data_IF_664620829191
#
_entry.id   IF_664620829191
#
_cell.length_a   1.000
_cell.length_b   1.000
_cell.length_c   1.000
_cell.angle_alpha   90.00
_cell.angle_beta   90.00
_cell.angle_gamma   90.00
#
_symmetry.space_group_name_H-M   'P 1'
#
loop_
_entity.id
_entity.type
_entity.pdbx_description
1 polymer ?
#
# COMPACT_ATOMS: atom_id res chain seq x y z
N UNK A 1 -10.01 19.64 17.62
CA UNK A 1 -10.59 20.75 19.03
C UNK A 1 -12.05 20.99 19.11
N UNK A 2 -12.62 21.01 17.78
CA UNK A 2 -14.33 21.55 16.69
C UNK A 2 -14.86 20.62 17.97
N UNK A 3 -14.75 19.04 17.14
CA UNK A 3 -15.70 18.16 18.05
C UNK A 3 -16.05 17.96 19.21
N UNK A 4 -14.71 18.09 20.33
CA UNK A 4 -14.94 17.86 21.70
C UNK A 4 -16.09 18.87 22.28
N UNK A 5 -15.70 20.24 21.77
CA UNK A 5 -16.67 21.14 22.33
C UNK A 5 -17.94 21.28 21.97
N UNK A 6 -18.59 20.46 20.66
CA UNK A 6 -19.99 20.18 20.36
C UNK A 6 -20.61 19.02 21.51
N UNK A 7 -19.77 18.34 21.62
CA UNK A 7 -20.86 17.33 22.76
C UNK A 7 -20.65 18.02 24.12
N UNK A 8 -20.02 18.91 24.48
CA UNK A 8 -20.12 19.44 25.50
C UNK A 8 -21.36 20.70 25.68
N UNK A 9 -21.42 21.51 24.58
CA UNK A 9 -22.42 22.62 24.43
C UNK A 9 -23.98 22.11 24.41
N UNK A 10 -23.99 20.28 23.39
CA UNK A 10 -24.74 19.56 23.80
C UNK A 10 -25.29 19.03 24.88
N UNK A 11 -24.78 18.46 26.39
CA UNK A 11 -25.04 18.11 27.26
C UNK A 11 -25.68 19.01 28.11
N UNK A 12 -24.74 20.49 28.03
CA UNK A 12 -25.23 21.94 28.67
C UNK A 12 -26.44 22.30 28.06
N UNK A 13 -26.65 21.97 27.11
CA UNK A 13 -28.35 22.60 26.38
C UNK A 13 -29.54 21.34 27.48
N UNK A 14 -29.12 20.26 27.04
CA UNK A 14 -29.90 19.14 27.78
C UNK A 14 -29.93 19.61 29.29
N UNK A 15 -28.66 19.69 29.88
CA UNK A 15 -29.02 19.99 31.16
C UNK A 15 -30.14 21.36 31.75
N UNK A 16 -29.77 22.80 31.10
CA UNK A 16 -30.26 23.46 30.82
C UNK A 16 -31.82 23.32 31.10
N UNK A 17 -32.43 22.77 29.68
CA UNK A 17 -33.95 22.13 29.36
C UNK A 17 -34.41 21.27 30.55
N UNK A 18 -33.85 20.35 31.31
CA UNK A 18 -34.37 19.86 32.31
C UNK A 18 -34.26 21.06 33.41
N UNK A 19 -33.21 21.46 33.70
CA UNK A 19 -33.46 22.28 34.70
C UNK A 19 -34.68 23.11 34.63
N UNK A 20 -34.93 23.72 33.56
CA UNK A 20 -36.44 24.30 33.76
C UNK A 20 -37.50 23.77 33.87
N UNK A 21 -37.26 22.66 33.38
CA UNK A 21 -38.07 21.66 33.93
C UNK A 21 -38.50 21.48 35.30
N UNK A 22 -37.83 21.19 36.14
CA UNK A 22 -37.02 20.43 37.61
C UNK A 22 -37.76 21.94 38.27
N UNK A 23 -37.27 23.50 37.98
CA UNK A 23 -36.93 24.52 38.61
C UNK A 23 -38.46 25.05 38.05
N UNK A 24 -39.34 24.25 36.92
CA UNK A 24 -40.61 25.57 36.71
C UNK A 24 -41.83 25.33 37.67
N UNK A 25 -42.25 26.31 37.43
CA UNK A 25 -43.74 26.43 38.59
C UNK A 25 -44.69 25.19 38.56
N UNK A 26 -44.87 24.28 37.24
CA UNK A 26 -45.53 22.99 37.25
C UNK A 26 -45.53 22.20 38.16
N UNK A 27 -44.02 22.17 38.32
CA UNK A 27 -43.90 20.94 39.10
C UNK A 27 -44.03 21.16 40.82
N UNK A 28 -43.17 22.21 41.29
CA UNK A 28 -43.49 22.62 42.23
C UNK A 28 -45.45 23.46 42.61
N UNK A 29 -45.67 23.04 41.90
CA UNK A 29 -46.90 23.12 42.38
C UNK A 29 -47.82 21.61 42.51
N UNK A 30 -47.65 20.83 41.14
CA UNK A 30 -47.64 19.70 41.45
C UNK A 30 -47.12 19.22 42.95
N UNK A 31 -45.83 19.51 43.57
CA UNK A 31 -45.66 18.80 44.43
C UNK A 31 -46.11 18.79 45.61
N UNK A 32 -46.46 20.95 45.70
CA UNK A 32 -46.88 21.86 47.22
C UNK A 32 -48.09 21.68 47.29
N UNK A 33 -49.37 21.46 46.42
CA UNK A 33 -50.20 22.00 46.19
C UNK A 33 -51.75 20.95 45.92
N UNK A 34 -51.08 20.05 45.14
CA UNK A 34 -51.76 18.54 45.17
C UNK A 34 -52.55 18.07 46.20
N UNK A 35 -51.56 17.54 47.49
CA UNK A 35 -51.86 16.86 48.84
C UNK A 35 -52.64 17.53 49.50
N UNK A 36 -53.28 19.22 49.25
CA UNK A 36 -54.09 19.68 49.74
C UNK A 36 -55.20 19.61 49.04
N UNK A 37 -55.15 19.44 47.74
CA UNK A 37 -56.24 19.62 46.72
C UNK A 37 -57.14 18.39 47.30
N UNK A 38 -56.22 17.13 46.90
CA UNK A 38 -56.64 15.90 47.64
C UNK A 38 -57.33 15.19 48.85
N UNK A 39 -57.12 15.82 49.54
CA UNK A 39 -57.45 16.17 51.25
C UNK A 39 -58.90 16.94 51.22
N UNK A 40 -59.37 18.09 50.00
CA UNK A 40 -60.40 18.73 49.66
C UNK A 40 -61.20 17.95 49.17
N UNK A 41 -61.11 17.22 48.41
CA UNK A 41 -61.57 15.92 47.35
C UNK A 41 -62.35 17.07 45.84
N UNK A 42 -61.66 18.03 45.73
CA UNK A 42 -61.95 19.02 44.43
C UNK A 42 -61.67 18.90 43.02
N UNK A 43 -62.83 17.67 42.66
CA UNK A 43 -62.65 17.16 40.94
C UNK A 43 -61.59 18.10 40.48
N UNK A 44 -62.25 19.25 40.04
CA UNK A 44 -61.40 19.99 38.89
C UNK A 44 -59.70 20.28 39.08
N UNK A 45 -59.77 20.41 40.38
CA UNK A 45 -58.08 20.97 40.59
C UNK A 45 -57.26 19.69 40.60
N UNK A 46 -57.72 18.46 41.11
CA UNK A 46 -57.61 17.14 40.59
C UNK A 46 -57.28 17.08 39.64
N UNK A 47 -57.89 17.00 38.29
CA UNK A 47 -58.34 16.92 36.87
C UNK A 47 -57.03 18.49 36.03
N UNK A 48 -56.79 19.07 36.84
CA UNK A 48 -55.88 20.28 36.49
C UNK A 48 -54.88 19.79 36.23
N UNK A 49 -54.62 19.33 38.10
CA UNK A 49 -52.97 19.09 38.16
C UNK A 49 -52.73 17.55 37.53
N UNK A 50 -53.52 16.59 37.05
CA UNK A 50 -53.78 15.26 36.30
C UNK A 50 -52.84 15.80 34.72
N UNK A 51 -53.64 17.17 34.22
CA UNK A 51 -53.31 17.21 32.98
C UNK A 51 -51.63 18.54 33.32
N UNK A 52 -51.58 18.67 34.00
CA UNK A 52 -50.08 19.38 34.34
C UNK A 52 -49.46 17.98 34.27
N UNK A 53 -49.33 17.16 34.95
CA UNK A 53 -48.52 16.03 35.42
C UNK A 53 -48.27 15.32 33.44
N UNK A 54 -49.35 15.12 33.12
CA UNK A 54 -49.20 14.76 32.09
C UNK A 54 -48.60 15.63 30.65
N UNK A 55 -48.78 16.35 30.69
CA UNK A 55 -47.83 17.93 30.30
C UNK A 55 -45.83 17.50 30.42
N UNK A 56 -45.55 17.36 32.09
CA UNK A 56 -44.88 17.47 32.45
C UNK A 56 -43.73 16.34 32.02
N UNK A 57 -44.71 15.15 31.93
CA UNK A 57 -43.88 13.87 31.58
C UNK A 57 -44.16 13.28 30.21
N UNK A 58 -44.49 14.13 29.27
CA UNK A 58 -44.87 14.10 28.16
C UNK A 58 -43.36 15.29 27.62
N UNK A 59 -43.40 16.34 27.86
CA UNK A 59 -41.60 16.89 27.88
C UNK A 59 -40.54 16.24 28.36
N UNK A 60 -40.72 15.82 29.92
CA UNK A 60 -39.58 14.90 29.87
C UNK A 60 -39.18 13.69 28.74
N UNK A 61 -40.21 13.23 28.04
CA UNK A 61 -40.17 11.89 27.02
C UNK A 61 -39.44 12.75 25.73
N UNK A 62 -40.00 13.57 25.40
CA UNK A 62 -39.75 14.34 24.40
C UNK A 62 -38.02 14.54 24.75
N UNK A 63 -37.75 15.16 25.70
CA UNK A 63 -36.42 15.17 26.14
C UNK A 63 -35.56 13.81 26.15
N UNK A 64 -36.07 13.08 26.64
CA UNK A 64 -35.50 11.88 26.63
C UNK A 64 -35.39 11.42 25.39
N UNK A 65 -35.64 11.23 24.27
CA UNK A 65 -36.52 10.84 22.86
C UNK A 65 -35.39 11.68 21.82
N UNK A 66 -34.96 13.01 22.16
CA UNK A 66 -33.91 13.86 21.85
C UNK A 66 -32.54 13.43 22.28
N UNK A 67 -32.38 13.03 23.72
CA UNK A 67 -30.77 12.81 24.35
C UNK A 67 -30.63 11.45 23.17
N UNK A 68 -31.64 10.64 22.96
CA UNK A 68 -31.07 9.31 22.66
C UNK A 68 -30.96 9.06 20.88
N UNK A 69 -31.52 10.05 20.18
CA UNK A 69 -31.42 10.00 19.06
C UNK A 69 -30.09 11.34 18.62
N UNK A 70 -29.60 12.14 19.83
CA UNK A 70 -28.37 12.42 19.27
C UNK A 70 -27.23 11.88 20.01
N UNK A 71 -27.13 11.36 20.70
CA UNK A 71 -26.77 10.16 21.05
C UNK A 71 -25.81 8.94 20.05
N UNK A 72 -27.07 8.59 19.58
CA UNK A 72 -27.05 7.73 18.44
C UNK A 72 -26.05 8.60 17.20
N UNK A 73 -26.58 9.32 17.15
CA UNK A 73 -25.50 10.38 15.80
C UNK A 73 -24.39 10.56 16.67
N UNK A 74 -23.88 10.93 17.84
CA UNK A 74 -22.61 11.36 18.00
C UNK A 74 -21.81 9.51 18.26
N UNK A 75 -22.85 8.84 18.29
CA UNK A 75 -21.82 7.23 17.93
C UNK A 75 -21.26 6.75 17.29
N UNK A 76 -22.27 7.25 15.86
CA UNK A 76 -22.31 6.71 14.59
C UNK A 76 -21.35 7.65 13.83
N UNK A 77 -20.97 9.05 14.27
CA UNK A 77 -20.09 9.77 13.88
C UNK A 77 -18.70 9.56 14.24
N UNK A 78 -18.65 8.78 15.46
CA UNK A 78 -17.35 8.37 16.40
C UNK A 78 -16.81 7.08 15.80
N UNK A 79 -17.96 6.12 15.43
CA UNK A 79 -17.62 4.76 14.48
C UNK A 79 -17.33 4.89 13.36
N UNK A 80 -17.68 6.00 12.65
CA UNK A 80 -17.51 6.48 10.99
C UNK A 80 -15.80 7.53 10.92
N UNK A 81 -15.68 7.86 12.47
CA UNK A 81 -13.87 8.35 12.13
C UNK A 81 -13.13 7.32 12.68
N UNK A 82 -13.12 6.37 13.59
CA UNK A 82 -12.57 5.28 13.98
C UNK A 82 -12.49 4.42 12.70
N UNK A 83 -13.62 4.00 11.85
CA UNK A 83 -13.19 3.34 10.38
C UNK A 83 -12.64 3.91 9.64
N UNK A 84 -12.58 5.08 9.25
CA UNK A 84 -11.63 6.05 8.18
C UNK A 84 -10.67 6.29 8.63
N UNK A 85 -9.90 6.12 10.47
CA UNK A 85 -8.96 6.25 10.39
C UNK A 85 -7.93 4.74 10.19
N UNK A 86 -8.49 3.91 10.22
CA UNK A 86 -8.52 2.20 10.33
C UNK A 86 -8.47 2.34 8.88
N UNK A 87 -9.23 2.71 8.15
CA UNK A 87 -8.44 2.53 6.56
C UNK A 87 -7.80 3.03 6.26
N UNK A 88 -7.24 4.86 6.66
CA UNK A 88 -6.32 5.34 6.19
C UNK A 88 -4.60 4.88 6.52
N UNK A 89 -4.92 4.37 8.01
CA UNK A 89 -3.60 3.43 8.75
C UNK A 89 -3.22 1.89 7.69
N UNK A 90 -4.65 1.37 7.61
CA UNK A 90 -3.59 0.38 6.93
C UNK A 90 -3.61 0.31 5.59
N UNK A 91 -4.24 1.86 4.60
CA UNK A 91 -3.56 2.38 2.89
C UNK A 91 -1.96 2.89 3.18
N UNK A 92 -1.74 3.51 4.55
CA UNK A 92 -0.55 3.94 4.37
C UNK A 92 0.44 2.56 4.52
N UNK A 93 -0.12 1.89 5.33
CA UNK A 93 0.63 0.94 5.85
C UNK A 93 0.99 -0.13 4.28
N UNK A 94 0.43 -0.18 3.79
CA UNK A 94 0.41 -1.46 2.69
C UNK A 94 0.55 -0.90 1.65
N UNK A 95 0.74 0.66 1.17
CA UNK A 95 1.91 1.42 0.59
C UNK A 95 3.39 1.47 0.81
N UNK A 96 3.32 1.39 2.33
CA UNK A 96 5.19 1.18 2.71
C UNK A 96 5.47 -0.22 2.22
N UNK A 97 4.75 -1.16 2.33
CA UNK A 97 5.00 -2.11 1.81
C UNK A 97 5.12 -2.80 0.32
N UNK A 98 4.41 -2.14 -0.26
CA UNK A 98 4.58 -2.38 -1.55
C UNK A 98 6.04 -1.73 -2.17
N UNK A 99 6.12 -0.15 -1.47
CA UNK A 99 7.44 0.46 -1.91
C UNK A 99 8.78 -0.37 -1.60
N UNK A 100 8.61 -0.96 0.00
CA UNK A 100 10.05 -2.42 0.09
C UNK A 100 9.72 -3.27 -0.57
N UNK A 101 8.87 -3.74 -1.07
CA UNK A 101 8.73 -5.11 -1.77
C UNK A 101 9.67 -4.63 -3.62
N UNK A 102 9.40 -3.28 -4.20
CA UNK A 102 10.18 -2.65 -5.10
C UNK A 102 11.20 -1.93 -4.77
N UNK A 103 11.38 -1.74 -3.50
CA UNK A 103 13.09 -1.67 -3.25
C UNK A 103 13.87 -2.67 -2.65
N UNK A 104 13.87 -3.85 -2.61
CA UNK A 104 14.11 -4.88 -2.13
C UNK A 104 14.00 -5.97 -3.54
N UNK A 105 13.34 -5.71 -4.42
CA UNK A 105 13.95 -6.41 -5.88
C UNK A 105 14.71 -5.36 -6.91
N UNK A 106 14.81 -3.93 -6.31
CA UNK A 106 15.59 -3.09 -6.73
C UNK A 106 16.97 -3.63 -7.07
N UNK A 107 18.12 -4.24 -6.42
CA UNK A 107 18.87 -4.66 -6.54
C UNK A 107 18.95 -6.31 -7.75
N UNK A 108 18.15 -6.94 -7.48
CA UNK A 108 17.87 -8.15 -8.26
C UNK A 108 17.98 -7.15 -9.86
N UNK A 109 17.23 -6.34 -10.09
CA UNK A 109 16.92 -5.96 -11.67
C UNK A 109 18.26 -4.76 -11.99
N UNK A 110 19.25 -4.40 -11.01
CA UNK A 110 20.88 -3.75 -11.29
C UNK A 110 21.28 -4.50 -12.29
N UNK A 111 21.42 -5.70 -11.00
CA UNK A 111 22.67 -6.63 -11.82
C UNK A 111 22.23 -7.35 -13.10
N UNK A 112 20.62 -7.59 -13.50
CA UNK A 112 19.93 -8.16 -14.14
C UNK A 112 20.90 -7.28 -15.40
N UNK A 113 19.75 -5.88 -14.97
CA UNK A 113 20.31 -4.95 -16.16
C UNK A 113 22.08 -4.64 -16.25
N UNK A 114 23.18 -4.93 -15.30
CA UNK A 114 24.39 -5.02 -15.94
C UNK A 114 25.22 -5.78 -16.68
N UNK A 115 24.52 -7.48 -16.43
CA UNK A 115 24.80 -8.34 -17.14
C UNK A 115 24.53 -8.29 -18.61
N UNK A 116 23.20 -8.00 -18.99
CA UNK A 116 22.42 -7.82 -20.05
C UNK A 116 23.31 -6.48 -20.54
N UNK A 117 23.56 -5.15 -20.40
CA UNK A 117 24.40 -4.35 -20.77
C UNK A 117 25.88 -5.47 -21.27
N UNK A 118 26.42 -5.88 -20.81
CA UNK A 118 28.08 -6.52 -21.25
C UNK A 118 27.73 -7.59 -22.28
N UNK A 119 26.82 -8.68 -22.14
CA UNK A 119 26.36 -8.97 -23.30
C UNK A 119 26.16 -8.18 -24.15
N UNK A 120 25.52 -7.44 -24.09
CA UNK A 120 24.88 -6.40 -25.08
C UNK A 120 26.60 -5.87 -25.82
N UNK A 121 27.49 -5.55 -25.22
CA UNK A 121 28.56 -5.18 -25.54
C UNK A 121 29.42 -6.55 -26.77
N UNK A 122 29.33 -7.53 -25.71
CA UNK A 122 29.99 -8.75 -26.55
C UNK A 122 29.33 -9.01 -27.75
N UNK A 123 28.04 -8.74 -27.69
CA UNK A 123 27.28 -9.05 -29.32
C UNK A 123 27.98 -8.01 -30.01
N UNK A 124 27.99 -6.93 -29.87
CA UNK A 124 28.26 -5.89 -30.71
C UNK A 124 29.93 -6.45 -31.40
N UNK A 125 30.83 -6.46 -30.15
CA UNK A 125 31.88 -6.64 -30.58
C UNK A 125 32.53 -7.93 -31.53
N UNK A 126 31.80 -8.76 -31.25
CA UNK A 126 31.70 -10.32 -31.93
C UNK A 126 31.08 -10.68 -33.07
N UNK A 127 29.62 -9.75 -33.52
CA UNK A 127 28.57 -10.11 -34.51
C UNK A 127 28.89 -8.46 -34.94
N UNK A 128 29.99 -8.32 -35.82
CA UNK A 128 29.90 -6.71 -36.61
C UNK A 128 29.09 -6.99 -38.07
N UNK A 129 28.25 -5.68 -38.11
CA UNK A 129 27.18 -5.20 -38.89
C UNK A 129 27.17 -5.98 -40.10
N UNK A 130 28.64 -5.61 -40.84
CA UNK A 130 28.80 -5.94 -42.31
C UNK A 130 28.88 -7.63 -42.23
N UNK A 131 29.54 -8.11 -41.59
CA UNK A 131 29.71 -9.52 -41.94
C UNK A 131 31.19 -9.74 -42.24
N UNK A 132 31.84 -8.37 -41.36
CA UNK A 132 33.75 -8.39 -41.67
C UNK A 132 33.81 -8.97 -40.14
N UNK A 133 35.38 -10.04 -40.65
CA UNK A 133 36.09 -10.96 -39.53
C UNK A 133 35.90 -10.55 -38.24
N UNK A 134 35.83 -10.37 -37.28
CA UNK A 134 35.83 -9.14 -35.97
C UNK A 134 37.16 -9.44 -35.76
N UNK A 135 37.93 -8.18 -35.58
CA UNK A 135 39.53 -8.11 -35.55
C UNK A 135 39.52 -7.42 -33.69
N UNK A 136 39.81 -8.01 -32.76
CA UNK A 136 39.98 -7.77 -31.51
C UNK A 136 41.56 -7.77 -30.96
N UNK A 137 41.57 -5.90 -30.37
CA UNK A 137 42.55 -5.88 -29.35
C UNK A 137 43.00 -7.58 -28.14
N UNK A 138 43.69 -7.65 -27.68
CA UNK A 138 44.16 -8.49 -26.50
C UNK A 138 43.39 -7.95 -25.63
N UNK A 139 42.55 -8.39 -24.50
CA UNK A 139 41.94 -7.76 -23.25
C UNK A 139 40.68 -6.99 -23.20
N UNK A 140 40.03 -6.48 -24.90
CA UNK A 140 39.29 -6.27 -24.68
C UNK A 140 38.08 -6.48 -24.10
N UNK A 141 37.70 -7.49 -23.87
CA UNK A 141 36.29 -7.95 -23.48
C UNK A 141 36.82 -8.14 -21.94
N UNK A 142 38.00 -8.39 -21.42
CA UNK A 142 37.88 -8.99 -20.24
C UNK A 142 37.00 -8.39 -19.22
N UNK A 143 37.75 -6.85 -19.12
CA UNK A 143 36.32 -6.41 -18.36
C UNK A 143 34.85 -6.66 -18.43
N UNK A 144 34.02 -6.90 -19.03
CA UNK A 144 32.86 -7.76 -19.59
C UNK A 144 33.21 -8.77 -19.11
N UNK A 145 34.04 -9.88 -19.37
CA UNK A 145 33.85 -11.06 -18.49
C UNK A 145 33.96 -10.88 -17.14
N UNK A 146 35.40 -10.53 -16.26
CA UNK A 146 34.87 -10.08 -15.16
C UNK A 146 33.99 -9.45 -14.43
N UNK A 147 33.33 -8.17 -14.97
CA UNK A 147 31.82 -7.98 -14.75
C UNK A 147 30.77 -9.03 -14.66
N UNK A 148 30.36 -9.43 -15.93
CA UNK A 148 29.44 -10.88 -15.70
C UNK A 148 29.77 -11.58 -14.43
N UNK A 149 30.47 -12.45 -14.72
CA UNK A 149 30.87 -13.19 -13.13
C UNK A 149 30.76 -12.51 -12.02
N UNK A 150 31.08 -11.29 -11.83
CA UNK A 150 31.08 -10.58 -10.16
C UNK A 150 29.33 -10.43 -10.32
N UNK A 151 28.75 -10.10 -11.30
CA UNK A 151 27.40 -9.40 -11.49
C UNK A 151 26.22 -10.64 -11.07
N UNK A 152 27.00 -12.00 -11.48
CA UNK A 152 25.96 -13.18 -11.17
C UNK A 152 26.39 -13.39 -9.85
N UNK A 153 27.15 -13.24 -9.13
CA UNK A 153 27.38 -13.22 -7.39
C UNK A 153 26.58 -11.95 -7.02
N UNK A 154 26.77 -10.94 -7.71
CA UNK A 154 25.67 -9.94 -6.82
C UNK A 154 24.62 -10.41 -6.83
N UNK A 155 24.05 -10.76 -8.17
CA UNK A 155 22.12 -11.36 -8.17
C UNK A 155 21.73 -12.43 -7.67
N UNK A 156 22.45 -13.68 -7.51
CA UNK A 156 22.09 -14.35 -6.47
C UNK A 156 22.55 -14.13 -5.12
N UNK A 157 23.38 -13.14 -4.64
CA UNK A 157 23.25 -12.78 -2.98
C UNK A 157 21.93 -12.05 -3.02
N UNK A 158 21.55 -10.82 -4.00
CA UNK A 158 20.28 -9.98 -4.31
C UNK A 158 19.24 -10.84 -3.96
N UNK A 159 19.10 -11.78 -5.06
CA UNK A 159 17.87 -12.85 -4.66
C UNK A 159 17.49 -13.11 -3.98
N UNK A 160 18.54 -14.11 -3.00
CA UNK A 160 18.85 -14.83 -1.59
C UNK A 160 17.93 -13.65 -0.68
N UNK A 161 18.56 -12.19 -0.51
CA UNK A 161 17.76 -11.25 0.43
C UNK A 161 16.34 -11.02 -0.25
N UNK A 162 16.27 -11.30 -1.39
CA UNK A 162 14.43 -10.61 -1.60
C UNK A 162 13.88 -11.94 -1.38
N UNK A 163 14.77 -13.33 -1.63
CA UNK A 163 13.44 -14.47 -0.93
C UNK A 163 13.28 -14.88 -0.08
N UNK A 164 14.48 -13.93 1.05
CA UNK A 164 14.05 -14.08 2.40
C UNK A 164 13.51 -12.93 2.95
N UNK A 165 12.81 -12.15 2.42
CA UNK A 165 11.97 -11.17 2.53
C UNK A 165 10.54 -11.72 2.32
N UNK A 166 9.98 -12.48 3.73
CA UNK A 166 8.55 -12.84 3.40
C UNK A 166 7.53 -11.95 3.96
N UNK A 167 6.79 -11.09 3.25
CA UNK A 167 5.99 -10.18 4.09
C UNK A 167 4.48 -10.99 3.85
N UNK A 168 3.98 -10.97 4.66
CA UNK A 168 2.30 -11.72 4.74
C UNK A 168 1.41 -10.39 3.93
N UNK A 169 1.64 -8.94 4.52
CA UNK A 169 0.58 -8.27 4.20
C UNK A 169 0.92 -7.89 2.52
N UNK A 170 1.26 -8.19 1.68
CA UNK A 170 0.76 -8.47 0.36
C UNK A 170 1.34 -9.75 -0.83
N UNK A 171 0.32 -10.59 -0.59
CA UNK A 171 0.76 -11.92 -0.74
C UNK A 171 0.97 -12.05 -2.78
N UNK A 172 0.14 -11.49 -2.77
CA UNK A 172 -0.38 -11.02 -4.45
C UNK A 172 1.33 -10.15 -5.32
N UNK A 173 1.61 -8.82 -4.62
CA UNK A 173 2.23 -8.14 -4.87
C UNK A 173 3.73 -8.74 -4.64
N UNK A 174 4.09 -9.71 -3.73
CA UNK A 174 5.12 -10.42 -3.24
C UNK A 174 4.98 -11.41 -4.53
N UNK A 175 3.83 -12.32 -4.84
CA UNK A 175 4.08 -13.53 -5.49
C UNK A 175 4.70 -12.63 -6.91
N UNK A 176 3.73 -11.88 -7.47
CA UNK A 176 4.20 -10.94 -9.13
C UNK A 176 5.92 -10.76 -9.10
N UNK A 177 6.16 -9.91 -8.39
CA UNK A 177 7.85 -9.59 -8.26
C UNK A 177 8.31 -11.05 -7.87
N UNK A 178 8.17 -12.00 -7.03
CA UNK A 178 9.25 -12.95 -7.22
C UNK A 178 8.95 -13.93 -8.44
N UNK A 179 7.83 -14.09 -9.12
CA UNK A 179 7.49 -14.50 -10.68
C UNK A 179 8.67 -13.57 -11.49
N UNK A 180 8.81 -12.20 -11.48
CA UNK A 180 9.73 -11.79 -11.87
C UNK A 180 11.10 -12.32 -11.95
N UNK A 181 11.43 -12.15 -10.60
CA UNK A 181 12.97 -12.18 -9.73
C UNK A 181 13.20 -14.02 -10.40
N UNK A 182 12.18 -14.82 -10.48
CA UNK A 182 12.50 -16.27 -10.92
C UNK A 182 12.53 -15.97 -12.43
N UNK A 183 12.21 -15.44 -13.35
CA UNK A 183 12.34 -15.46 -14.71
C UNK A 183 13.74 -14.79 -15.30
N UNK A 184 13.95 -13.91 -13.92
CA UNK A 184 15.41 -13.16 -14.70
C UNK A 184 16.67 -14.44 -13.90
N UNK A 185 16.54 -14.47 -12.84
CA UNK A 185 17.29 -15.84 -12.48
C UNK A 185 17.23 -17.70 -13.49
N UNK A 186 16.43 -18.02 -14.07
CA UNK A 186 16.23 -18.42 -15.66
C UNK A 186 16.93 -18.13 -16.28
N UNK A 187 17.42 -16.96 -16.53
CA UNK A 187 18.24 -15.92 -18.07
C UNK A 187 19.36 -16.15 -16.82
N UNK A 188 19.95 -15.25 -16.15
CA UNK A 188 21.01 -15.20 -15.48
C UNK A 188 21.89 -16.82 -15.16
N UNK A 189 21.39 -17.95 -14.69
CA UNK A 189 21.78 -19.00 -14.82
C UNK A 189 21.80 -19.84 -15.78
N UNK A 190 21.77 -19.36 -16.93
CA UNK A 190 21.75 -20.10 -18.10
C UNK A 190 23.25 -20.62 -18.44
N UNK A 191 23.77 -21.86 -18.99
CA UNK A 191 24.63 -22.22 -19.63
C UNK A 191 25.31 -21.59 -20.24
N UNK A 192 24.83 -20.84 -21.21
CA UNK A 192 25.46 -20.15 -21.94
C UNK A 192 26.59 -18.91 -21.93
N UNK A 193 25.62 -18.27 -20.99
CA UNK A 193 26.74 -17.35 -19.97
C UNK A 193 27.75 -17.88 -19.63
N UNK A 194 28.10 -19.16 -18.88
CA UNK A 194 29.22 -19.44 -18.50
C UNK A 194 30.39 -19.65 -19.73
N UNK A 195 29.42 -20.29 -20.74
CA UNK A 195 29.94 -20.83 -21.95
C UNK A 195 31.15 -19.65 -22.96
N UNK A 196 30.13 -18.19 -22.75
CA UNK A 196 30.57 -17.31 -23.04
C UNK A 196 31.41 -16.79 -22.52
N UNK A 197 31.99 -16.71 -20.96
CA UNK A 197 32.90 -15.98 -20.30
C UNK A 197 34.08 -17.11 -20.15
N UNK A 198 34.08 -18.21 -20.26
CA UNK A 198 35.06 -19.16 -20.39
C UNK A 198 35.32 -19.69 -21.45
N UNK A 199 35.06 -19.56 -22.45
CA UNK A 199 35.55 -20.14 -23.85
C UNK A 199 35.94 -19.12 -24.93
N UNK A 200 35.09 -17.44 -24.58
CA UNK A 200 34.93 -16.75 -25.30
C UNK A 200 36.75 -15.69 -25.62
N UNK A 201 36.89 -15.92 -24.48
CA UNK A 201 38.65 -15.44 -24.02
C UNK A 201 39.81 -15.96 -25.24
N UNK A 202 39.76 -17.64 -25.08
CA UNK A 202 40.60 -18.13 -25.60
C UNK A 202 40.60 -18.16 -26.80
N UNK A 203 39.20 -18.47 -27.25
CA UNK A 203 38.59 -17.74 -28.91
C UNK A 203 39.56 -17.06 -29.35
N UNK A 204 39.60 -15.57 -28.85
CA UNK A 204 40.19 -14.34 -28.87
C UNK A 204 41.56 -14.60 -29.44
N UNK A 205 41.94 -15.40 -28.19
CA UNK A 205 43.50 -15.34 -27.85
C UNK A 205 44.11 -16.32 -29.08
N UNK A 206 43.43 -17.32 -29.25
CA UNK A 206 43.70 -18.26 -30.34
C UNK A 206 43.39 -17.53 -31.87
N UNK A 207 42.89 -16.27 -31.66
CA UNK A 207 42.44 -16.01 -33.10
C UNK A 207 41.41 -17.24 -34.11
N UNK A 208 40.86 -17.59 -32.87
CA UNK A 208 39.54 -19.02 -33.68
C UNK A 208 38.38 -18.19 -34.20
N UNK A 209 38.21 -17.28 -35.33
CA UNK A 209 37.41 -17.01 -35.35
C UNK A 209 35.77 -17.57 -35.69
N UNK A 210 35.78 -18.25 -36.09
CA UNK A 210 34.73 -19.00 -36.03
C UNK A 210 33.90 -19.99 -34.41
N UNK A 211 34.60 -20.17 -33.45
CA UNK A 211 34.32 -19.74 -32.20
C UNK A 211 34.17 -18.89 -31.58
N UNK A 212 34.84 -17.38 -31.84
CA UNK A 212 34.48 -16.15 -31.51
C UNK A 212 33.16 -15.57 -32.20
N UNK A 213 32.96 -16.09 -33.24
CA UNK A 213 31.40 -15.55 -33.94
C UNK A 213 30.25 -16.67 -33.37
N UNK A 214 30.56 -17.47 -32.68
CA UNK A 214 29.45 -18.87 -32.25
C UNK A 214 29.11 -17.73 -31.18
N UNK A 215 29.91 -17.74 -30.39
CA UNK A 215 29.89 -16.93 -28.89
C UNK A 215 29.49 -15.77 -28.82
N UNK A 216 29.62 -15.32 -30.03
CA UNK A 216 29.29 -13.87 -30.35
C UNK A 216 27.37 -13.79 -30.89
N UNK A 217 26.96 -15.10 -31.22
CA UNK A 217 25.97 -15.19 -31.40
C UNK A 217 24.79 -15.51 -30.13
N UNK A 218 26.04 -16.23 -29.29
CA UNK A 218 25.04 -17.18 -28.05
C UNK A 218 24.80 -15.73 -27.25
N UNK A 219 25.60 -14.50 -27.20
CA UNK A 219 25.43 -13.33 -26.43
C UNK A 219 24.82 -12.61 -27.41
N UNK A 220 24.44 -12.55 -28.05
CA UNK A 220 23.47 -11.51 -28.91
C UNK A 220 21.51 -12.37 -28.61
N UNK A 221 21.86 -14.00 -29.47
CA UNK A 221 20.51 -14.50 -28.63
C UNK A 221 19.96 -14.03 -27.15
N UNK A 222 21.17 -14.29 -26.14
CA UNK A 222 21.03 -14.00 -24.74
C UNK A 222 20.42 -12.43 -24.17
N UNK A 223 21.72 -11.46 -25.34
CA UNK A 223 20.89 -10.06 -24.85
C UNK A 223 19.31 -9.51 -25.69
N UNK A 224 19.38 -10.33 -26.38
CA UNK A 224 17.72 -10.35 -26.61
C UNK A 224 16.78 -10.57 -25.57
N UNK A 225 17.13 -12.14 -25.42
CA UNK A 225 16.06 -12.54 -24.10
C UNK A 225 15.97 -11.60 -22.95
N UNK A 226 16.89 -10.81 -22.32
CA UNK A 226 17.22 -10.49 -21.31
C UNK A 226 16.62 -8.73 -21.52
N UNK A 227 16.44 -8.27 -23.01
CA UNK A 227 16.27 -7.40 -23.72
C UNK A 227 14.60 -7.28 -23.25
N UNK A 228 13.75 -8.34 -23.79
CA UNK A 228 12.75 -8.74 -23.85
C UNK A 228 12.05 -8.44 -22.75
N UNK A 229 12.66 -9.25 -22.08
CA UNK A 229 12.27 -9.56 -19.95
C UNK A 229 12.48 -8.41 -19.47
N UNK A 230 13.55 -7.62 -19.66
CA UNK A 230 13.54 -6.18 -19.08
C UNK A 230 12.01 -5.23 -19.72
N UNK A 231 12.20 -5.33 -20.96
CA UNK A 231 10.96 -4.02 -21.31
C UNK A 231 9.38 -4.93 -20.60
N UNK A 232 9.23 -6.40 -20.57
CA UNK A 232 8.17 -7.10 -19.76
C UNK A 232 8.17 -6.54 -18.39
N UNK A 233 8.86 -6.79 -17.28
CA UNK A 233 9.20 -6.66 -16.21
C UNK A 233 8.82 -5.10 -16.01
N UNK A 234 9.44 -4.25 -16.34
CA UNK A 234 9.30 -2.35 -16.98
C UNK A 234 7.99 -2.40 -16.98
N UNK A 235 6.78 -2.71 -18.01
CA UNK A 235 5.96 -2.71 -17.95
C UNK A 235 5.10 -3.02 -16.70
N UNK A 236 5.09 -4.20 -16.71
CA UNK A 236 4.34 -4.88 -15.14
C UNK A 236 4.51 -4.23 -14.09
N UNK A 237 5.89 -3.65 -13.80
CA UNK A 237 6.49 -3.32 -12.67
C UNK A 237 5.43 -1.68 -12.52
N UNK A 238 5.61 -0.94 -13.87
CA UNK A 238 4.95 0.14 -13.41
C UNK A 238 3.33 0.26 -13.36
N UNK A 239 2.69 -0.90 -13.62
CA UNK A 239 1.07 -1.41 -13.08
C UNK A 239 1.43 -1.42 -11.77
N UNK A 240 1.83 -2.46 -11.10
CA UNK A 240 1.75 -3.10 -10.07
C UNK A 240 2.13 -1.49 -8.87
N UNK A 241 3.12 -0.40 -9.52
CA UNK A 241 3.32 0.70 -9.11
C UNK A 241 2.11 1.69 -9.25
N UNK A 242 1.70 1.41 -10.03
CA UNK A 242 0.03 2.56 -9.97
C UNK A 242 -1.13 1.70 -9.17
N UNK A 243 -1.18 0.65 -9.51
CA UNK A 243 -1.95 -0.38 -8.70
C UNK A 243 -1.86 0.00 -7.12
N UNK A 244 -0.73 -0.29 -6.49
CA UNK A 244 -0.29 -0.42 -4.71
C UNK A 244 0.18 0.52 -4.11
N UNK A 245 0.72 1.20 -4.92
CA UNK A 245 1.84 2.56 -4.54
C UNK A 245 1.00 3.89 -4.55
N UNK A 246 0.38 4.59 -6.19
CA UNK A 246 -0.12 5.76 -6.64
C UNK A 246 -1.74 6.06 -6.33
N UNK A 247 -2.16 4.67 -6.98
CA UNK A 247 -3.27 4.99 -7.15
C UNK A 247 -3.86 5.18 -5.22
N UNK A 248 -3.78 4.20 -4.38
CA UNK A 248 -4.11 4.52 -2.84
C UNK A 248 -3.38 5.26 -2.30
N UNK A 249 -1.95 5.89 -2.62
CA UNK A 249 -1.57 7.27 -2.06
C UNK A 249 -2.75 8.26 -2.38
N UNK A 250 -2.54 8.59 -4.07
CA UNK A 250 -3.82 9.41 -4.29
C UNK A 250 -5.38 9.71 -3.80
N UNK A 251 -5.77 8.25 -3.65
CA UNK A 251 -7.21 8.39 -2.70
C UNK A 251 -6.62 8.75 -1.33
N UNK A 252 -5.56 8.49 -0.38
CA UNK A 252 -5.26 9.05 0.73
C UNK A 252 -5.70 10.60 0.64
N UNK A 253 -4.65 11.04 -0.22
CA UNK A 253 -4.64 12.39 -0.63
C UNK A 253 -5.52 13.28 -0.66
N UNK A 254 -6.87 13.00 -1.54
CA UNK A 254 -8.41 12.98 -1.91
C UNK A 254 -9.36 13.29 -0.70
N UNK A 255 -8.45 12.30 0.68
CA UNK A 255 -9.71 12.28 1.73
C UNK A 255 -9.04 13.10 2.69
N UNK A 256 -7.81 13.45 2.38
CA UNK A 256 -7.14 14.27 3.54
C UNK A 256 -7.20 15.88 3.70
#
# INVERSE_FOLDING_TARGET
>A
MAARNDGYSMKLNLISKFNNILQGQPLRAICLTLQNVVDRAEPEEISRYGQLTKSLLKQITELQGELDKEQEMFENEAKQRIKENLWITKTRLSIEIARMVFEKLRPVQNSFDVIRNHLGKISSECCSLHGETPFFGFGLLDSSFSCIRSEIDNFERSLDVFNSFVDYTSPTLYESCSNFASQMDVLVTQQDIKLICDHLADAISNQHYDGIIQYGKKAKTLYSDFSALKTFIGREMNKLKLEHVVSPNAKLNADS
#
